data_IF_771752091983
#
_entry.id   IF_771752091983
#
_cell.length_a   1.000
_cell.length_b   1.000
_cell.length_c   1.000
_cell.angle_alpha   90.00
_cell.angle_beta   90.00
_cell.angle_gamma   90.00
#
_symmetry.space_group_name_H-M   'P 1'
#
loop_
_entity.id
_entity.type
_entity.pdbx_description
1 polymer ?
#
# COMPACT_ATOMS: atom_id res chain seq x y z
N UNK A 1 35.77 -6.30 -28.61
CA UNK A 1 34.07 -6.16 -28.54
C UNK A 1 33.12 -7.25 -27.58
N UNK A 2 34.20 -8.26 -26.65
CA UNK A 2 33.80 -8.90 -26.37
C UNK A 2 33.56 -8.64 -24.83
N UNK A 3 35.03 -7.60 -24.36
CA UNK A 3 34.58 -6.72 -22.89
C UNK A 3 33.78 -5.83 -22.49
N UNK A 4 33.32 -4.89 -23.78
CA UNK A 4 32.40 -4.07 -23.94
C UNK A 4 31.02 -4.87 -23.79
N UNK A 5 30.63 -5.76 -24.70
CA UNK A 5 29.33 -6.88 -23.95
C UNK A 5 28.88 -7.63 -22.49
N UNK A 6 30.43 -7.85 -22.26
CA UNK A 6 30.36 -8.34 -20.95
C UNK A 6 30.14 -7.21 -19.87
N UNK A 7 30.25 -6.01 -19.43
CA UNK A 7 30.46 -4.85 -19.24
C UNK A 7 28.74 -4.34 -19.17
N UNK A 8 28.24 -4.03 -20.17
CA UNK A 8 27.11 -4.05 -21.01
C UNK A 8 25.98 -5.11 -19.87
N UNK A 9 26.32 -6.56 -20.27
CA UNK A 9 25.71 -7.41 -19.07
C UNK A 9 25.77 -7.14 -17.63
N UNK A 10 26.72 -7.20 -17.23
CA UNK A 10 27.00 -7.05 -16.05
C UNK A 10 26.38 -5.82 -15.29
N UNK A 11 26.34 -4.52 -16.15
CA UNK A 11 25.75 -3.64 -15.86
C UNK A 11 23.86 -3.66 -16.16
N UNK A 12 23.58 -4.22 -16.78
CA UNK A 12 22.17 -4.66 -16.92
C UNK A 12 21.84 -5.80 -15.97
N UNK A 13 22.42 -6.87 -15.12
CA UNK A 13 22.17 -7.99 -13.99
C UNK A 13 22.48 -6.78 -13.24
N UNK A 14 23.29 -5.80 -12.78
CA UNK A 14 22.97 -5.25 -11.47
C UNK A 14 22.21 -3.87 -11.44
N UNK A 15 21.46 -3.99 -13.11
CA UNK A 15 20.42 -2.75 -12.90
C UNK A 15 18.72 -3.37 -12.43
N UNK A 16 19.15 -4.60 -12.76
CA UNK A 16 18.07 -5.76 -12.83
C UNK A 16 17.99 -6.46 -11.07
N UNK A 17 18.82 -6.44 -10.67
CA UNK A 17 19.26 -6.78 -9.48
C UNK A 17 18.35 -5.80 -8.35
N UNK A 18 17.81 -5.10 -8.83
CA UNK A 18 17.43 -4.22 -7.15
C UNK A 18 15.75 -3.95 -8.12
N UNK A 19 14.96 -4.84 -8.85
CA UNK A 19 13.85 -4.56 -9.47
C UNK A 19 13.37 -5.94 -9.00
N UNK A 20 11.66 -5.93 -8.39
CA UNK A 20 11.09 -7.10 -7.94
C UNK A 20 10.19 -7.26 -9.25
N UNK A 21 10.34 -8.30 -9.89
CA UNK A 21 9.13 -8.32 -11.06
C UNK A 21 8.36 -9.53 -10.12
N UNK A 22 6.93 -9.05 -10.42
CA UNK A 22 5.94 -9.75 -9.79
C UNK A 22 4.99 -10.48 -10.98
N UNK A 23 4.94 -11.67 -11.39
CA UNK A 23 3.32 -11.63 -12.34
C UNK A 23 2.09 -11.85 -11.28
N UNK A 24 1.86 -11.86 -12.18
CA UNK A 24 -0.34 -12.03 -11.83
C UNK A 24 -0.61 -13.18 -11.47
N UNK A 25 0.09 -14.42 -11.57
CA UNK A 25 0.01 -15.57 -10.68
C UNK A 25 0.52 -15.38 -9.02
N UNK A 26 1.90 -14.73 -8.75
CA UNK A 26 2.57 -14.82 -7.47
C UNK A 26 2.06 -13.69 -7.00
N UNK A 27 1.53 -11.95 -7.53
CA UNK A 27 0.82 -11.02 -7.08
C UNK A 27 -0.44 -11.64 -6.34
N UNK A 28 -1.26 -12.62 -6.52
CA UNK A 28 -2.54 -13.44 -6.58
C UNK A 28 -2.55 -13.99 -5.21
N UNK A 29 -1.28 -15.13 -5.14
CA UNK A 29 -0.81 -15.92 -4.22
C UNK A 29 -0.29 -14.53 -2.45
N UNK A 30 0.04 -13.78 -2.92
CA UNK A 30 0.57 -12.71 -2.18
C UNK A 30 -0.70 -12.04 -1.31
N UNK A 31 -1.34 -11.55 -2.47
CA UNK A 31 -3.06 -11.19 -2.00
C UNK A 31 -3.87 -12.49 -0.68
N UNK A 32 -3.97 -13.64 -1.81
CA UNK A 32 -4.80 -14.66 -0.89
C UNK A 32 -3.84 -14.51 0.59
N UNK A 33 -2.20 -14.98 0.92
CA UNK A 33 -1.47 -14.51 2.01
C UNK A 33 -1.81 -13.47 3.04
N UNK A 34 -2.25 -12.38 2.54
CA UNK A 34 -2.49 -11.07 3.34
C UNK A 34 -4.01 -11.35 4.06
N UNK A 35 -5.20 -12.07 2.99
CA UNK A 35 -5.92 -12.16 3.37
C UNK A 35 -6.38 -13.43 4.40
N UNK A 36 -5.68 -14.71 4.76
CA UNK A 36 -5.86 -15.47 5.56
C UNK A 36 -4.62 -14.77 6.66
N UNK A 37 -3.86 -14.01 6.51
CA UNK A 37 -3.40 -13.16 7.98
C UNK A 37 -4.67 -12.86 8.42
N UNK A 38 -5.17 -11.80 7.86
CA UNK A 38 -6.21 -10.88 8.10
C UNK A 38 -7.16 -11.68 9.23
N UNK A 39 -7.74 -12.59 8.43
CA UNK A 39 -8.62 -13.55 8.75
C UNK A 39 -7.98 -14.82 9.73
N UNK A 40 -6.62 -14.82 10.05
CA UNK A 40 -6.08 -15.56 11.50
C UNK A 40 -5.84 -14.55 12.22
N UNK A 41 -6.13 -13.37 12.31
CA UNK A 41 -5.87 -12.27 13.44
C UNK A 41 -7.03 -12.16 14.57
N UNK A 42 -8.05 -12.72 13.99
CA UNK A 42 -9.42 -12.05 14.26
C UNK A 42 -10.30 -11.17 14.39
N UNK A 43 -9.74 -9.97 13.27
CA UNK A 43 -9.83 -8.73 13.47
C UNK A 43 -11.20 -8.96 12.29
N UNK A 44 -11.91 -7.76 12.20
CA UNK A 44 -13.21 -8.04 11.64
C UNK A 44 -13.43 -6.55 11.32
N UNK A 45 -12.75 -6.12 10.28
CA UNK A 45 -13.02 -4.89 9.54
C UNK A 45 -14.48 -4.49 9.13
N UNK A 46 -15.30 -3.28 9.17
CA UNK A 46 -15.87 -2.43 8.93
C UNK A 46 -15.86 -2.13 7.32
N UNK A 47 -15.21 -1.78 7.29
CA UNK A 47 -14.90 -1.23 5.79
C UNK A 47 -13.49 -1.12 5.21
N UNK A 48 -13.42 -1.69 3.94
CA UNK A 48 -11.78 -1.83 2.85
C UNK A 48 -11.64 -0.43 2.69
N UNK A 49 -10.39 0.39 3.36
CA UNK A 49 -10.13 1.57 2.22
C UNK A 49 -8.43 1.64 1.32
N UNK A 50 -8.48 1.27 0.50
CA UNK A 50 -7.53 1.35 -0.09
C UNK A 50 -6.72 2.78 -1.32
N UNK A 51 -5.50 2.74 -0.51
CA UNK A 51 -4.80 3.93 -1.15
C UNK A 51 -4.18 3.94 -2.58
N UNK A 52 -5.32 4.80 -3.40
CA UNK A 52 -4.91 4.69 -4.69
C UNK A 52 -3.83 4.96 -5.24
N UNK A 53 -3.07 5.03 -5.74
CA UNK A 53 -3.71 3.39 -7.26
C UNK A 53 -3.14 2.16 -6.84
N UNK A 54 -1.95 1.85 -5.78
CA UNK A 54 -1.15 0.40 -5.53
C UNK A 54 -2.25 -0.54 -5.02
N UNK A 55 -2.99 0.44 -3.93
CA UNK A 55 -4.07 -0.51 -2.72
C UNK A 55 -5.71 -0.68 -3.36
N UNK A 56 -5.86 -0.26 -4.74
CA UNK A 56 -7.27 -0.97 -5.26
C UNK A 56 -6.93 -2.34 -5.56
N UNK A 57 -6.56 -2.43 -6.19
CA UNK A 57 -6.32 -4.03 -6.68
C UNK A 57 -6.28 -5.02 -5.57
N UNK A 58 -5.76 -4.55 -4.28
CA UNK A 58 -6.13 -5.38 -3.09
C UNK A 58 -6.89 -5.25 -2.52
N UNK A 59 -8.13 -4.49 -2.37
CA UNK A 59 -9.34 -4.55 -1.84
C UNK A 59 -10.38 -4.87 -2.63
N UNK A 60 -10.13 -4.33 -3.90
CA UNK A 60 -11.10 -5.22 -4.66
C UNK A 60 -11.70 -6.96 -4.80
N UNK A 61 -10.17 -7.34 -4.38
CA UNK A 61 -10.19 -9.01 -4.08
C UNK A 61 -10.33 -9.14 -2.65
N UNK A 62 -10.24 -8.58 -1.62
CA UNK A 62 -10.60 -8.26 -0.23
C UNK A 62 -12.11 -8.29 0.22
N UNK A 63 -12.54 -7.03 -0.52
CA UNK A 63 -14.14 -6.76 -0.68
C UNK A 63 -14.56 -7.96 -1.21
N UNK A 64 -14.55 -8.85 -1.80
CA UNK A 64 -15.31 -10.11 -2.49
C UNK A 64 -14.64 -11.16 -0.88
N UNK A 65 -13.69 -11.12 -1.10
CA UNK A 65 -13.22 -12.51 0.14
C UNK A 65 -14.07 -12.51 1.74
N UNK A 66 -13.64 -10.90 1.92
CA UNK A 66 -14.57 -10.61 3.42
C UNK A 66 -16.32 -10.32 3.05
N UNK A 67 -16.67 -10.12 1.76
CA UNK A 67 -18.14 -9.55 1.44
C UNK A 67 -18.11 -8.11 2.25
N UNK A 68 -17.39 -7.42 2.33
CA UNK A 68 -17.32 -5.81 2.71
C UNK A 68 -17.03 -4.98 1.58
N UNK A 69 -17.54 -3.78 2.16
CA UNK A 69 -17.73 -2.45 1.23
C UNK A 69 -16.58 -1.86 1.36
N UNK A 70 -16.05 -1.13 0.68
CA UNK A 70 -14.90 -0.16 -0.20
C UNK A 70 -14.89 1.22 -0.59
N UNK A 71 -13.84 2.05 -0.09
CA UNK A 71 -13.84 2.96 -0.53
C UNK A 71 -12.46 3.85 -1.26
N UNK A 72 -12.20 4.67 -1.82
CA UNK A 72 -10.68 4.72 -2.61
C UNK A 72 -10.50 6.10 -2.15
N UNK A 73 -8.87 6.23 -1.85
CA UNK A 73 -8.38 7.65 -1.30
C UNK A 73 -7.55 7.84 -1.87
N UNK A 74 -7.11 8.68 -2.94
CA UNK A 74 -6.61 9.05 -4.20
C UNK A 74 -5.47 9.72 -2.77
N UNK A 75 -3.75 9.28 -3.35
CA UNK A 75 -2.89 10.19 -2.44
C UNK A 75 -1.73 10.25 -3.85
N UNK A 76 -1.19 11.12 -3.58
CA UNK A 76 -0.06 11.39 -5.03
C UNK A 76 1.12 12.14 -4.06
N UNK A 77 2.21 11.61 -4.51
CA UNK A 77 3.47 12.29 -4.10
C UNK A 77 3.97 13.35 -5.28
N UNK A 78 3.93 14.27 -5.23
CA UNK A 78 4.13 15.68 -5.64
C UNK A 78 6.29 15.63 -5.64
N UNK A 79 6.72 15.40 -6.38
CA UNK A 79 8.29 15.57 -6.65
C UNK A 79 7.77 16.90 -7.55
N UNK A 80 7.95 17.83 -7.22
CA UNK A 80 8.38 19.40 -7.21
C UNK A 80 9.77 18.71 -8.27
N UNK A 81 9.62 19.83 -9.42
CA UNK A 81 10.30 19.73 -10.79
C UNK A 81 11.40 20.93 -10.16
N UNK A 82 13.11 20.70 -9.84
CA UNK A 82 13.62 21.39 -9.58
C UNK A 82 15.01 21.31 -8.32
N UNK A 83 14.34 20.30 -7.35
CA UNK A 83 15.80 19.97 -6.54
C UNK A 83 15.47 18.32 -5.72
N UNK A 84 16.78 18.35 -5.71
CA UNK A 84 17.15 16.52 -5.71
C UNK A 84 16.72 16.10 -3.98
N UNK A 85 16.41 17.29 -3.00
CA UNK A 85 16.38 17.15 -1.88
C UNK A 85 15.14 17.39 -0.95
N UNK A 86 14.01 17.57 -1.63
CA UNK A 86 12.35 17.61 -1.03
C UNK A 86 11.88 16.48 -1.43
N UNK A 87 11.88 15.67 -0.03
CA UNK A 87 10.58 14.32 -0.04
C UNK A 87 9.19 15.01 -0.53
N UNK A 88 8.86 14.55 -1.69
CA UNK A 88 7.36 15.18 -2.30
C UNK A 88 6.47 15.48 -0.81
N UNK A 89 5.72 16.43 -1.36
CA UNK A 89 4.79 16.56 -0.36
C UNK A 89 3.18 16.04 -0.86
N UNK A 90 2.93 15.13 0.13
CA UNK A 90 1.51 14.05 -0.15
C UNK A 90 0.44 14.99 -0.50
N UNK A 91 -0.36 15.14 -1.52
CA UNK A 91 -1.47 15.38 -1.80
C UNK A 91 -2.75 14.48 -1.78
N UNK A 92 -3.64 14.78 -0.66
CA UNK A 92 -4.71 13.94 -0.59
C UNK A 92 -5.55 14.38 -1.14
N UNK A 93 -6.34 13.68 -2.17
CA UNK A 93 -8.17 13.92 -2.50
C UNK A 93 -8.95 14.15 -1.44
N UNK A 94 -9.88 15.37 -1.72
CA UNK A 94 -10.58 16.32 -0.82
C UNK A 94 -11.62 14.76 -0.14
N UNK A 95 -12.17 13.96 -1.49
CA UNK A 95 -12.77 13.17 -0.83
C UNK A 95 -12.78 11.75 -1.49
N UNK A 96 -13.24 11.14 -0.47
CA UNK A 96 -12.99 9.57 -1.24
C UNK A 96 -14.03 9.08 -2.19
N UNK A 97 -13.67 8.48 -3.13
CA UNK A 97 -14.92 7.46 -3.73
C UNK A 97 -15.22 6.63 -2.89
N UNK A 98 -16.55 6.50 -3.09
CA UNK A 98 -17.19 5.59 -2.11
C UNK A 98 -18.93 4.94 -2.13
N UNK A 99 -19.32 4.18 -2.39
CA UNK A 99 -20.67 3.89 -2.39
C UNK A 99 -21.42 3.15 -1.28
N UNK A 100 -20.32 3.57 0.37
CA UNK A 100 -20.54 3.62 1.34
C UNK A 100 -21.16 4.47 1.97
N UNK A 101 -22.69 4.92 2.28
CA UNK A 101 -23.63 5.64 2.58
C UNK A 101 -22.92 6.23 3.98
N UNK A 102 -22.52 5.46 5.13
CA UNK A 102 -22.04 5.71 6.48
C UNK A 102 -21.03 4.97 6.75
N UNK A 103 -19.71 5.39 6.55
CA UNK A 103 -18.66 5.18 7.09
C UNK A 103 -18.10 5.10 8.29
N UNK A 104 -18.13 3.68 9.10
CA UNK A 104 -17.85 3.70 10.93
C UNK A 104 -17.26 2.36 10.85
N UNK A 105 -16.65 2.41 12.03
CA UNK A 105 -16.32 0.93 12.82
C UNK A 105 -15.04 0.98 12.68
N UNK A 106 -14.44 -0.48 12.61
CA UNK A 106 -12.89 -1.03 11.85
C UNK A 106 -12.56 -0.50 10.40
N UNK A 107 -11.54 0.08 10.43
CA UNK A 107 -11.24 0.56 8.90
C UNK A 107 -10.05 -0.71 8.82
N UNK A 108 -9.97 -0.98 7.39
CA UNK A 108 -9.00 -1.61 7.30
C UNK A 108 -7.69 -0.79 5.72
N UNK A 109 -6.76 -0.55 6.23
CA UNK A 109 -6.17 0.25 5.51
C UNK A 109 -5.02 0.14 4.49
N UNK A 110 -5.64 -0.06 3.43
CA UNK A 110 -5.08 -1.49 2.24
C UNK A 110 -3.77 -0.64 1.74
N UNK A 111 -2.55 -0.96 0.89
CA UNK A 111 -1.51 -0.25 0.17
C UNK A 111 -1.32 -1.47 -0.53
N UNK A 112 0.07 -1.28 -1.58
CA UNK A 112 1.01 -2.59 -1.97
C UNK A 112 1.81 -2.29 -1.82
N UNK A 113 2.69 -1.20 -1.09
CA UNK A 113 3.85 -1.17 -0.63
C UNK A 113 4.12 -0.15 0.62
N UNK A 114 4.53 -0.42 1.65
CA UNK A 114 5.52 0.24 2.55
C UNK A 114 6.75 0.29 2.59
N UNK A 115 6.83 1.67 1.54
CA UNK A 115 8.53 2.25 0.63
C UNK A 115 9.35 2.71 2.19
N UNK A 116 8.75 4.01 2.63
CA UNK A 116 9.42 4.83 3.60
C UNK A 116 8.31 4.25 5.02
N UNK A 117 6.88 4.62 4.68
CA UNK A 117 5.74 4.58 5.58
C UNK A 117 5.03 6.19 5.71
N UNK A 118 5.83 6.78 4.84
CA UNK A 118 5.35 8.09 5.02
C UNK A 118 3.37 8.26 4.55
N UNK A 119 3.30 7.63 3.80
CA UNK A 119 2.02 7.22 2.50
C UNK A 119 0.95 6.70 4.18
N UNK A 120 1.14 5.89 4.20
CA UNK A 120 0.46 5.03 5.56
C UNK A 120 -0.14 5.86 6.73
N UNK A 121 1.55 6.20 7.32
CA UNK A 121 1.08 7.62 8.75
C UNK A 121 0.31 8.83 8.77
N UNK A 122 0.72 9.27 7.24
CA UNK A 122 -0.33 10.74 6.76
C UNK A 122 -1.50 9.96 6.11
N UNK A 123 -1.92 9.02 5.82
CA UNK A 123 -3.38 8.33 5.44
C UNK A 123 -3.90 8.08 6.38
N UNK A 124 -4.14 7.64 7.53
CA UNK A 124 -3.78 7.18 8.67
C UNK A 124 -4.52 9.19 9.85
N UNK A 125 -3.67 10.07 9.85
CA UNK A 125 -3.95 11.05 10.48
C UNK A 125 -5.16 11.68 9.31
N UNK A 126 -4.90 11.61 8.07
CA UNK A 126 -5.80 12.22 7.21
C UNK A 126 -7.36 11.74 7.46
N UNK A 127 -7.54 10.03 7.34
CA UNK A 127 -8.93 9.14 7.90
C UNK A 127 -9.00 9.59 9.35
N UNK A 128 -8.55 9.96 10.39
CA UNK A 128 -9.08 10.66 11.84
C UNK A 128 -9.87 12.04 11.34
N UNK A 129 -8.98 12.63 10.45
CA UNK A 129 -9.46 14.63 10.29
C UNK A 129 -10.65 14.40 9.25
N UNK A 130 -11.02 13.28 8.65
CA UNK A 130 -11.84 13.31 7.14
C UNK A 130 -13.46 13.27 8.10
N UNK A 131 -13.99 14.23 7.53
CA UNK A 131 -15.18 14.87 8.42
C UNK A 131 -16.31 13.61 8.19
N UNK A 132 -16.62 12.94 7.34
CA UNK A 132 -17.59 11.62 7.23
C UNK A 132 -17.27 10.46 8.54
N UNK A 133 -15.63 10.80 8.90
CA UNK A 133 -15.58 9.35 9.70
C UNK A 133 -15.19 10.10 11.50
N UNK A 134 -15.03 11.23 11.43
CA UNK A 134 -14.89 11.64 12.99
C UNK A 134 -15.70 11.20 13.90
N UNK A 135 -15.61 11.13 15.00
CA UNK A 135 -16.44 10.44 15.74
C UNK A 135 -16.62 8.92 15.48
N UNK A 136 -16.51 8.38 14.82
CA UNK A 136 -17.09 6.83 14.19
C UNK A 136 -15.91 5.85 14.02
N UNK A 137 -15.11 6.07 14.14
CA UNK A 137 -14.00 5.19 13.69
C UNK A 137 -13.40 4.92 15.41
N UNK A 138 -13.84 3.30 15.32
CA UNK A 138 -13.21 2.29 16.28
C UNK A 138 -11.97 2.20 16.34
N UNK A 139 -11.59 1.37 14.98
CA UNK A 139 -9.82 0.73 14.74
C UNK A 139 -9.32 1.26 14.05
N UNK A 140 -8.51 1.67 13.23
CA UNK A 140 -7.68 1.50 11.70
C UNK A 140 -6.30 0.51 12.13
N UNK A 141 -6.16 -0.18 10.98
CA UNK A 141 -5.42 -1.42 10.72
C UNK A 141 -4.92 -1.16 9.36
N UNK A 142 -3.64 -1.69 9.28
CA UNK A 142 -3.14 -1.05 8.17
C UNK A 142 -2.41 -2.60 7.24
N UNK A 143 -2.70 -2.86 6.29
CA UNK A 143 -2.63 -3.73 5.34
C UNK A 143 -1.25 -3.61 3.96
N UNK A 144 -0.39 -4.71 3.89
CA UNK A 144 0.22 -4.06 2.40
C UNK A 144 0.56 -5.82 2.25
N UNK A 145 1.00 -5.60 1.24
CA UNK A 145 1.67 -7.14 0.00
C UNK A 145 2.83 -6.71 0.65
N UNK A 146 3.79 -5.88 0.39
CA UNK A 146 5.19 -5.73 0.49
C UNK A 146 5.56 -4.63 1.50
N UNK A 147 6.45 -4.82 2.62
CA UNK A 147 7.20 -3.81 3.52
C UNK A 147 9.11 -3.93 3.19
N UNK A 148 9.50 -2.81 2.36
CA UNK A 148 10.57 -2.63 2.23
C UNK A 148 11.65 -2.28 4.04
N UNK A 149 12.56 -3.33 3.41
CA UNK A 149 14.00 -3.22 4.38
C UNK A 149 14.23 -2.15 5.48
N UNK A 150 14.34 -1.00 4.84
CA UNK A 150 13.87 0.56 5.13
C UNK A 150 13.28 1.52 5.81
N UNK A 151 11.59 0.81 5.53
CA UNK A 151 10.58 1.31 6.07
C UNK A 151 10.49 1.23 7.55
N UNK A 152 10.02 2.47 7.75
CA UNK A 152 10.19 3.12 9.27
C UNK A 152 8.57 2.68 9.85
N UNK A 153 7.66 2.35 9.09
CA UNK A 153 6.39 1.89 9.46
C UNK A 153 6.12 0.76 9.93
N UNK A 154 5.75 -0.20 10.55
CA UNK A 154 5.39 -1.23 10.85
C UNK A 154 3.82 -1.42 10.69
N UNK A 155 3.35 -2.16 9.50
CA UNK A 155 2.51 -2.58 9.13
C UNK A 155 1.59 -3.71 10.11
N UNK A 156 0.21 -3.18 10.54
CA UNK A 156 -0.75 -4.57 10.93
C UNK A 156 -0.50 -5.72 10.49
N UNK A 157 -0.53 -5.98 9.02
CA UNK A 157 -0.72 -6.95 8.31
C UNK A 157 0.48 -6.58 7.41
N UNK A 158 1.23 -7.76 7.06
CA UNK A 158 2.20 -7.69 5.50
C UNK A 158 2.57 -8.83 5.27
N UNK A 159 1.82 -8.98 3.74
CA UNK A 159 2.03 -10.22 3.31
C UNK A 159 3.47 -10.37 3.33
N UNK A 160 4.02 -9.87 2.79
CA UNK A 160 6.13 -10.18 2.39
C UNK A 160 6.53 -9.01 2.72
N UNK A 161 8.08 -9.19 4.03
CA UNK A 161 8.89 -8.50 4.07
C UNK A 161 10.31 -8.90 3.21
N UNK A 162 10.39 -7.77 3.01
CA UNK A 162 11.37 -7.85 1.93
C UNK A 162 12.71 -7.49 2.57
N UNK A 163 13.81 -8.51 2.29
CA UNK A 163 15.36 -8.23 2.82
C UNK A 163 16.15 -6.92 2.14
N UNK A 164 15.72 -6.07 0.96
CA UNK A 164 16.37 -5.00 0.14
C UNK A 164 15.06 -4.71 0.14
N UNK A 165 15.35 -3.02 -0.86
CA UNK A 165 14.69 -1.89 -0.98
C UNK A 165 14.16 -2.22 -2.50
N UNK A 166 14.04 -2.92 -3.23
CA UNK A 166 13.76 -2.88 -5.06
C UNK A 166 12.71 -2.34 -5.34
N UNK A 167 12.67 -1.88 -6.74
CA UNK A 167 11.62 -0.91 -7.41
C UNK A 167 11.21 -2.12 -8.29
#
# INVERSE_FOLDING_TARGET
VTFHLQLLKNKLIFFMADKLIVDWKEYNLIVEKLAIQIHKSGFKPDILIGIMRGGAPIIDVLSRVFKLKCAYLAVESYSGEGTEDQQGELVFSREMSSTVQEMKGNILLCDDLSDTGVTLNKSIDWLKKYPPLQGKIKSIKTAVLWKKKDSTFEPDYCAQKLNSNPW
#
